data_IF_644438229264
#
_entry.id   IF_644438229264
#
_cell.length_a   1.000
_cell.length_b   1.000
_cell.length_c   1.000
_cell.angle_alpha   90.00
_cell.angle_beta   90.00
_cell.angle_gamma   90.00
#
_symmetry.space_group_name_H-M   'P 1'
#
loop_
_entity.id
_entity.type
_entity.pdbx_description
1 polymer ?
#
# COMPACT_ATOMS: atom_id res chain seq x y z
N UNK A 1 -3.20 -9.79 16.49
CA UNK A 1 -2.70 -9.89 15.46
C UNK A 1 -1.45 -9.75 15.52
N UNK A 2 -0.01 -10.34 16.84
CA UNK A 2 1.34 -9.63 16.38
C UNK A 2 2.24 -10.03 15.39
N UNK A 3 3.12 -8.80 14.86
CA UNK A 3 4.62 -9.38 14.06
C UNK A 3 5.42 -9.45 14.23
N UNK A 4 6.75 -10.37 14.27
CA UNK A 4 7.47 -10.38 14.04
C UNK A 4 8.65 -10.25 12.99
N UNK A 5 9.68 -10.21 13.37
CA UNK A 5 10.80 -10.15 12.06
C UNK A 5 11.28 -11.30 11.08
N UNK A 6 11.77 -11.20 10.57
CA UNK A 6 11.97 -12.39 9.35
C UNK A 6 13.31 -12.85 10.38
N UNK A 7 13.97 -11.85 10.53
CA UNK A 7 15.42 -12.05 11.31
C UNK A 7 15.27 -12.41 12.78
N UNK A 8 14.18 -12.54 13.60
CA UNK A 8 14.15 -12.44 14.92
C UNK A 8 14.44 -11.35 15.68
N UNK A 9 15.22 -10.52 15.33
CA UNK A 9 15.48 -9.09 16.42
C UNK A 9 14.86 -8.33 16.76
N UNK A 10 13.24 -8.66 16.30
CA UNK A 10 11.90 -7.69 17.39
C UNK A 10 11.48 -8.43 17.76
N UNK A 11 10.65 -7.98 18.79
CA UNK A 11 9.61 -7.83 19.51
C UNK A 11 8.20 -8.02 19.08
N UNK A 12 7.48 -8.63 19.56
CA UNK A 12 6.45 -8.96 18.36
C UNK A 12 5.46 -7.26 18.83
N UNK A 13 5.20 -6.61 17.72
CA UNK A 13 4.45 -5.74 17.74
C UNK A 13 2.94 -5.72 17.25
N UNK A 14 2.21 -4.66 16.97
CA UNK A 14 0.99 -4.32 16.49
C UNK A 14 0.69 -4.27 14.67
N UNK A 15 -0.12 -4.25 14.45
CA UNK A 15 -0.04 -4.12 12.91
C UNK A 15 0.21 -2.13 12.78
N UNK A 16 -0.51 -1.27 13.58
CA UNK A 16 -0.57 0.04 13.85
C UNK A 16 1.15 0.51 13.84
N UNK A 17 1.69 -0.31 14.78
CA UNK A 17 3.54 -0.11 14.39
C UNK A 17 4.14 -0.16 13.68
N UNK A 18 4.10 -1.26 13.04
CA UNK A 18 5.32 -1.69 11.82
C UNK A 18 4.43 -1.48 11.04
N UNK A 19 3.36 -0.86 10.80
CA UNK A 19 2.81 0.19 9.65
C UNK A 19 3.72 1.59 9.39
N UNK A 20 4.17 1.96 10.65
CA UNK A 20 5.24 3.05 10.57
C UNK A 20 6.15 3.26 11.05
N UNK A 21 6.75 2.04 10.91
CA UNK A 21 8.48 1.43 10.93
C UNK A 21 8.70 1.17 9.59
N UNK A 22 7.77 0.38 8.76
CA UNK A 22 8.24 0.24 7.48
C UNK A 22 8.89 -0.95 7.41
N UNK A 23 10.12 -1.37 7.84
CA UNK A 23 10.84 -2.42 8.03
C UNK A 23 11.25 -2.61 9.60
N UNK A 24 11.08 -3.73 10.06
CA UNK A 24 11.68 -4.32 11.07
C UNK A 24 13.03 -3.63 11.68
N UNK A 25 12.77 -3.64 12.75
CA UNK A 25 14.73 -2.50 13.51
C UNK A 25 15.88 -3.65 13.01
N UNK A 26 15.90 -4.84 12.66
CA UNK A 26 17.00 -5.35 12.22
C UNK A 26 17.25 -5.69 10.68
N UNK A 27 16.10 -5.17 10.01
CA UNK A 27 16.64 -4.63 8.47
C UNK A 27 15.63 -6.18 8.25
N UNK A 28 15.13 -7.03 8.98
CA UNK A 28 14.00 -8.04 8.51
C UNK A 28 12.54 -7.22 7.69
N UNK A 29 11.65 -8.30 7.38
CA UNK A 29 10.37 -7.89 7.26
C UNK A 29 9.72 -8.12 8.39
N UNK A 30 8.61 -7.89 8.47
CA UNK A 30 7.20 -7.83 9.68
C UNK A 30 6.74 -8.49 8.63
N UNK A 31 6.22 -9.58 9.49
CA UNK A 31 5.74 -11.32 9.06
C UNK A 31 4.83 -11.11 10.63
N UNK A 32 3.11 -11.62 10.15
CA UNK A 32 2.62 -12.28 11.26
C UNK A 32 2.90 -13.46 11.94
N UNK A 33 2.70 -13.53 13.33
CA UNK A 33 2.74 -14.26 14.30
C UNK A 33 2.27 -15.45 13.52
N UNK A 34 1.31 -15.70 13.21
CA UNK A 34 0.00 -16.80 13.00
C UNK A 34 -0.10 -16.76 11.30
N UNK A 35 -0.58 -16.99 10.77
CA UNK A 35 -1.25 -17.33 9.37
C UNK A 35 -2.94 -17.25 9.85
N UNK A 36 -3.82 -16.48 9.34
CA UNK A 36 -5.23 -16.76 9.92
C UNK A 36 -5.44 -17.59 9.34
N UNK A 37 -6.08 -18.20 9.69
CA UNK A 37 -6.99 -19.99 9.29
C UNK A 37 -8.43 -19.32 9.18
N UNK A 38 -8.89 -19.88 7.65
CA UNK A 38 -10.20 -19.40 6.87
C UNK A 38 -11.05 -20.71 6.93
N UNK A 39 -11.84 -21.17 7.54
CA UNK A 39 -12.86 -22.42 7.03
C UNK A 39 -13.55 -21.58 5.47
N UNK A 40 -13.84 -23.68 5.21
CA UNK A 40 -14.81 -24.09 3.85
C UNK A 40 -15.96 -22.70 4.68
N UNK A 41 -16.69 -22.61 5.59
CA UNK A 41 -18.44 -22.04 5.72
C UNK A 41 -17.71 -20.25 5.91
N UNK A 42 -16.74 -19.75 6.12
CA UNK A 42 -16.45 -18.64 5.99
C UNK A 42 -16.35 -18.31 4.88
N UNK A 43 -15.81 -18.91 4.00
CA UNK A 43 -15.18 -18.84 2.46
C UNK A 43 -16.84 -18.61 1.97
N UNK A 44 -17.56 -19.60 2.17
CA UNK A 44 -18.85 -19.47 1.50
C UNK A 44 -19.86 -18.18 2.02
N UNK A 45 -19.64 -18.24 3.19
CA UNK A 45 -20.26 -16.67 4.15
C UNK A 45 -19.63 -15.14 3.17
N UNK A 46 -18.61 -15.33 2.67
CA UNK A 46 -18.15 -14.12 1.82
C UNK A 46 -18.60 -14.24 0.42
N UNK A 47 -18.98 -15.20 -0.14
CA UNK A 47 -19.56 -15.35 -1.61
C UNK A 47 -20.52 -13.92 -1.85
N UNK A 48 -20.01 -13.38 -2.70
CA UNK A 48 -20.74 -12.25 -3.21
C UNK A 48 -21.04 -11.04 -2.51
N UNK A 49 -20.09 -10.98 -1.67
CA UNK A 49 -19.90 -9.65 -0.70
C UNK A 49 -18.95 -8.71 -1.63
N UNK A 50 -19.90 -7.18 -1.74
CA UNK A 50 -18.78 -5.85 -2.15
C UNK A 50 -17.34 -6.24 -2.08
N UNK A 51 -16.40 -6.02 -3.06
CA UNK A 51 -14.93 -6.12 -2.77
C UNK A 51 -14.65 -5.33 -1.61
N UNK A 52 -15.24 -3.92 -1.54
CA UNK A 52 -14.28 -3.30 0.16
C UNK A 52 -14.73 -4.10 1.13
N UNK A 53 -16.15 -4.89 1.59
CA UNK A 53 -16.74 -5.53 2.57
C UNK A 53 -15.57 -6.66 2.29
N UNK A 54 -15.33 -7.62 1.51
CA UNK A 54 -14.47 -8.90 1.33
C UNK A 54 -13.06 -8.28 1.71
N UNK A 55 -12.52 -6.91 1.45
CA UNK A 55 -11.00 -6.36 2.00
C UNK A 55 -11.31 -6.54 3.49
N UNK A 56 -12.53 -5.95 4.13
CA UNK A 56 -12.66 -6.07 5.59
C UNK A 56 -12.13 -6.85 6.44
N UNK A 57 -13.09 -8.18 5.38
CA UNK A 57 -13.22 -9.47 6.30
C UNK A 57 -12.04 -9.97 6.69
N UNK A 58 -11.22 -9.71 4.88
CA UNK A 58 -9.84 -10.65 4.69
C UNK A 58 -8.90 -9.57 6.36
N UNK A 59 -8.84 -8.33 6.07
CA UNK A 59 -7.49 -7.74 6.76
C UNK A 59 -8.03 -7.25 7.76
N UNK A 60 -9.46 -7.84 8.79
CA UNK A 60 -10.13 -8.03 10.23
C UNK A 60 -9.35 -8.65 10.80
N UNK A 61 -8.70 -10.07 9.93
CA UNK A 61 -7.63 -10.84 10.47
C UNK A 61 -6.20 -10.40 10.61
N UNK A 62 -5.82 -9.28 10.33
CA UNK A 62 -4.42 -9.08 10.64
C UNK A 62 -4.05 -7.60 10.96
N UNK A 63 -4.93 -6.56 10.84
CA UNK A 63 -5.05 -5.69 11.44
C UNK A 63 -5.69 -5.42 12.71
N UNK A 64 -5.62 -6.40 13.55
CA UNK A 64 -6.79 -6.49 14.93
C UNK A 64 -6.70 -5.61 16.06
N UNK A 65 -5.48 -4.71 15.66
CA UNK A 65 -5.49 -3.58 16.64
C UNK A 65 -6.15 -1.91 16.11
N UNK A 66 -6.70 -2.00 14.65
CA UNK A 66 -7.57 -1.00 14.62
C UNK A 66 -9.10 -1.70 14.64
N UNK A 67 -10.03 -0.79 15.20
CA UNK A 67 -11.25 -1.15 15.74
C UNK A 67 -12.24 -1.70 14.08
N UNK A 68 -13.07 -2.55 14.12
CA UNK A 68 -13.74 -2.88 13.16
C UNK A 68 -14.40 -2.24 12.29
N UNK A 69 -15.17 -1.11 13.06
CA UNK A 69 -15.86 -0.08 12.11
C UNK A 69 -14.93 0.66 11.73
N UNK A 70 -13.98 1.13 12.48
CA UNK A 70 -12.75 2.41 11.75
C UNK A 70 -12.57 1.29 10.66
N UNK A 71 -12.03 0.21 10.68
CA UNK A 71 -11.02 -0.75 9.21
C UNK A 71 -12.15 -1.25 8.16
N UNK A 72 -13.45 -0.73 8.41
CA UNK A 72 -14.41 -0.80 7.77
C UNK A 72 -14.61 0.29 6.72
N UNK A 73 -14.56 1.41 7.40
CA UNK A 73 -14.64 2.58 6.96
C UNK A 73 -13.83 3.14 6.29
N UNK A 74 -11.91 2.57 6.83
CA UNK A 74 -10.96 2.28 6.08
C UNK A 74 -11.12 1.88 4.37
N UNK A 75 -11.61 0.58 4.52
CA UNK A 75 -11.94 -0.50 3.70
C UNK A 75 -12.43 0.31 2.22
N UNK A 76 -13.46 0.84 2.43
CA UNK A 76 -14.79 1.44 2.21
C UNK A 76 -14.13 2.67 1.53
N UNK A 77 -13.63 3.44 2.14
CA UNK A 77 -12.83 4.79 1.48
C UNK A 77 -12.17 4.37 0.72
N UNK A 78 -10.66 3.37 0.69
CA UNK A 78 -10.31 2.58 0.17
C UNK A 78 -10.79 2.42 -1.83
N UNK A 79 -11.66 1.16 -1.46
CA UNK A 79 -12.20 0.40 -2.48
C UNK A 79 -13.80 1.03 -2.81
N UNK A 80 -13.69 2.27 -3.86
CA UNK A 80 -15.00 2.68 -4.35
C UNK A 80 -14.75 2.59 -6.38
N UNK A 81 -15.47 2.76 -6.61
CA UNK A 81 -15.82 2.59 -8.31
C UNK A 81 -15.46 3.61 -8.96
N UNK A 82 -15.31 5.59 -7.88
CA UNK A 82 -14.90 6.30 -8.45
C UNK A 82 -13.08 6.29 -8.52
N UNK A 83 -12.73 5.53 -7.85
CA UNK A 83 -11.12 5.22 -7.42
C UNK A 83 -10.56 4.32 -8.45
N UNK A 84 -11.42 3.37 -8.71
CA UNK A 84 -11.16 2.12 -9.30
C UNK A 84 -11.78 1.85 -10.95
N UNK A 85 -12.45 2.92 -11.02
CA UNK A 85 -13.28 3.07 -12.72
C UNK A 85 -13.77 1.77 -12.94
N UNK A 86 -14.44 0.92 -12.16
CA UNK A 86 -14.90 -0.50 -11.75
C UNK A 86 -15.74 -0.74 -10.65
N UNK A 87 -17.33 -0.71 -11.17
CA UNK A 87 -17.80 -1.28 -9.72
C UNK A 87 -17.79 -2.46 -9.43
N UNK A 88 -16.95 -3.46 -10.02
CA UNK A 88 -16.66 -4.75 -9.72
C UNK A 88 -15.10 -4.57 -8.42
N UNK A 89 -14.41 -3.26 -8.87
CA UNK A 89 -13.34 -3.09 -8.39
C UNK A 89 -12.02 -3.96 -9.21
N UNK A 90 -12.29 -5.38 -8.94
CA UNK A 90 -11.30 -6.82 -9.79
C UNK A 90 -12.50 -7.31 -10.62
N UNK A 91 -12.51 -6.93 -11.50
CA UNK A 91 -13.40 -7.33 -12.84
C UNK A 91 -12.89 -8.89 -12.84
N UNK A 92 -13.72 -9.96 -12.93
CA UNK A 92 -13.19 -11.42 -12.93
C UNK A 92 -14.10 -11.49 -14.49
N UNK A 93 -13.07 -11.62 -15.30
CA UNK A 93 -13.64 -12.09 -17.38
C UNK A 93 -13.48 -13.35 -17.25
N UNK A 94 -14.63 -14.26 -16.96
CA UNK A 94 -14.59 -15.27 -17.69
C UNK A 94 -13.82 -16.02 -19.23
N UNK A 95 -13.23 -16.99 -19.46
CA UNK A 95 -12.18 -16.83 -20.95
C UNK A 95 -12.84 -18.41 -20.65
N UNK A 96 -12.34 -19.15 -22.25
CA UNK A 96 -13.01 -20.58 -22.51
C UNK A 96 -11.89 -21.72 -21.69
N UNK A 97 -12.25 -22.61 -21.50
CA UNK A 97 -11.64 -23.86 -21.02
C UNK A 97 -11.66 -23.88 -19.59
N UNK A 98 -12.27 -22.79 -18.67
CA UNK A 98 -12.67 -22.39 -17.18
C UNK A 98 -11.51 -21.69 -16.74
N UNK A 99 -11.27 -21.01 -17.47
CA UNK A 99 -9.90 -19.83 -16.89
C UNK A 99 -11.26 -18.82 -16.90
N UNK A 100 -9.92 -18.04 -16.19
CA UNK A 100 -10.55 -16.46 -15.90
C UNK A 100 -9.63 -15.43 -16.01
N UNK A 101 -9.57 -14.39 -16.56
CA UNK A 101 -8.59 -13.33 -16.20
C UNK A 101 -9.42 -12.57 -14.91
N UNK A 102 -8.16 -12.59 -14.50
CA UNK A 102 -8.82 -11.48 -13.05
C UNK A 102 -8.12 -9.69 -13.06
N UNK A 103 -9.13 -8.61 -13.25
CA UNK A 103 -8.47 -7.92 -13.97
C UNK A 103 -8.01 -6.92 -12.43
N UNK A 104 -6.72 -6.40 -12.21
CA UNK A 104 -6.21 -5.21 -11.43
C UNK A 104 -5.49 -3.91 -11.75
N UNK A 105 -5.78 -3.38 -13.08
CA UNK A 105 -5.60 -2.23 -13.51
C UNK A 105 -6.75 -1.51 -13.57
N UNK A 106 -7.90 -1.61 -12.94
CA UNK A 106 -8.57 -0.54 -12.63
C UNK A 106 -8.58 0.62 -11.89
N UNK A 107 -7.09 0.72 -11.51
CA UNK A 107 -7.07 1.41 -10.08
C UNK A 107 -6.17 2.97 -11.11
N UNK A 108 -6.33 3.98 -10.62
CA UNK A 108 -5.57 5.31 -10.63
C UNK A 108 -4.40 5.51 -11.67
N UNK A 109 -3.37 4.60 -10.96
CA UNK A 109 -2.63 4.48 -12.10
C UNK A 109 -2.51 2.89 -12.93
N UNK A 110 -3.67 2.06 -12.89
CA UNK A 110 -3.48 1.19 -14.46
C UNK A 110 -2.31 0.20 -13.86
N UNK A 111 -2.16 0.58 -12.64
CA UNK A 111 -1.28 -1.10 -11.93
C UNK A 111 -1.58 -1.47 -10.74
N UNK A 112 -1.47 -2.94 -10.66
CA UNK A 112 -1.87 -3.91 -9.93
C UNK A 112 -1.97 -2.88 -8.32
N UNK A 113 -0.63 -2.55 -7.80
CA UNK A 113 -0.25 -1.84 -7.11
C UNK A 113 -0.87 -1.14 -6.33
N UNK A 114 -2.22 -0.27 -6.98
CA UNK A 114 -3.18 0.40 -6.79
C UNK A 114 -3.93 -0.05 -5.33
N UNK A 115 -4.53 -1.19 -5.73
CA UNK A 115 -4.80 -2.41 -4.84
C UNK A 115 -4.51 -2.39 -3.40
N UNK A 116 -3.16 -2.23 -3.13
CA UNK A 116 -2.49 -2.24 -2.01
C UNK A 116 -2.23 -0.29 -1.74
N UNK A 117 -1.99 -0.12 -2.26
CA UNK A 117 -1.81 2.17 -2.04
C UNK A 117 -2.85 2.32 -1.85
N UNK A 118 -3.91 2.18 -2.41
CA UNK A 118 -5.66 3.07 -2.12
C UNK A 118 -5.55 2.80 -0.46
N UNK A 119 -5.43 1.67 -0.17
CA UNK A 119 -5.60 1.00 1.49
C UNK A 119 -4.51 1.38 2.23
N UNK A 120 -3.51 1.50 1.52
CA UNK A 120 -2.62 1.82 2.66
C UNK A 120 -2.49 3.66 2.67
N UNK A 121 -3.41 3.88 1.90
CA UNK A 121 -3.17 5.54 2.18
C UNK A 121 -3.76 6.25 3.10
N UNK A 122 -5.07 5.10 3.03
CA UNK A 122 -5.99 5.55 4.20
C UNK A 122 -5.41 5.12 5.39
N UNK A 123 -4.91 4.13 5.63
CA UNK A 123 -4.23 3.28 7.22
C UNK A 123 -3.18 4.47 7.24
N UNK A 124 -2.29 4.72 6.66
CA UNK A 124 -1.22 6.01 7.16
C UNK A 124 -2.42 7.13 7.96
N UNK A 125 -3.03 7.74 7.61
CA UNK A 125 -3.94 8.71 7.26
C UNK A 125 -4.54 8.64 8.65
N UNK A 126 -4.81 7.77 9.29
CA UNK A 126 -5.85 6.93 10.18
C UNK A 126 -4.77 7.24 11.57
N UNK A 127 -3.70 6.53 10.97
CA UNK A 127 -2.71 5.86 12.12
C UNK A 127 -1.83 7.42 12.90
N UNK A 128 -1.59 7.81 11.97
CA UNK A 128 -1.11 9.13 11.77
C UNK A 128 -1.96 10.65 12.61
N UNK A 129 -3.29 10.47 12.35
CA UNK A 129 -3.83 11.83 13.08
C UNK A 129 -4.33 10.85 14.67
N UNK A 130 -4.69 9.57 14.63
CA UNK A 130 -4.46 9.17 15.94
C UNK A 130 -3.49 9.74 16.81
N UNK A 131 -2.50 8.86 16.32
CA UNK A 131 -1.19 9.50 17.38
C UNK A 131 -0.64 11.05 16.95
N UNK A 132 -1.26 12.03 16.80
CA UNK A 132 -0.96 13.50 16.36
C UNK A 132 0.45 13.47 16.24
N UNK A 133 0.63 12.70 14.59
CA UNK A 133 2.27 12.31 14.21
C UNK A 133 2.48 12.68 13.01
N UNK A 134 3.58 13.16 12.70
CA UNK A 134 3.66 13.69 11.09
C UNK A 134 4.68 12.05 10.56
N UNK A 135 4.48 11.76 9.31
CA UNK A 135 5.55 11.03 8.83
C UNK A 135 6.29 11.19 7.29
N UNK A 136 7.25 11.21 6.91
CA UNK A 136 7.86 11.48 5.59
C UNK A 136 8.27 10.17 4.82
N UNK A 137 7.62 9.89 3.95
CA UNK A 137 7.44 8.49 3.12
C UNK A 137 8.98 8.82 1.95
N UNK A 138 10.21 8.35 2.11
CA UNK A 138 11.20 8.03 1.06
C UNK A 138 11.03 7.14 0.33
N UNK A 139 10.70 6.66 -0.93
CA UNK A 139 10.84 5.63 -1.69
C UNK A 139 11.77 5.75 -3.09
N UNK A 140 12.35 4.85 -3.98
CA UNK A 140 12.81 4.59 -4.89
C UNK A 140 11.94 4.23 -5.89
N UNK A 141 11.74 4.45 -6.86
CA UNK A 141 10.48 4.14 -8.23
C UNK A 141 11.17 3.61 -9.61
N UNK A 142 11.30 3.04 -10.11
CA UNK A 142 11.33 2.77 -11.96
C UNK A 142 10.27 3.22 -12.23
N UNK A 143 8.58 3.25 -11.87
CA UNK A 143 7.10 3.85 -12.45
C UNK A 143 6.24 3.64 -11.71
N UNK A 144 5.76 2.66 -11.74
CA UNK A 144 4.61 1.70 -11.29
C UNK A 144 4.34 1.71 -9.40
N UNK A 145 5.22 1.09 -8.89
CA UNK A 145 5.19 1.64 -7.59
C UNK A 145 5.46 3.30 -7.12
N UNK A 146 5.88 4.29 -7.68
CA UNK A 146 6.02 5.24 -6.99
C UNK A 146 4.54 6.11 -7.39
N UNK A 147 4.26 5.91 -8.68
CA UNK A 147 3.12 6.14 -9.01
C UNK A 147 1.67 6.01 -8.51
N UNK A 148 1.53 4.44 -7.86
CA UNK A 148 0.48 4.21 -7.27
C UNK A 148 0.64 4.72 -5.72
N UNK A 149 2.12 5.02 -5.13
CA UNK A 149 1.95 5.63 -3.81
C UNK A 149 1.91 6.61 -3.94
N UNK A 150 2.03 7.48 -4.56
CA UNK A 150 1.72 9.43 -4.83
C UNK A 150 0.46 9.22 -4.86
N UNK A 151 -0.65 8.54 -6.01
CA UNK A 151 -1.89 8.45 -6.04
C UNK A 151 -2.49 8.44 -4.79
N UNK A 152 -2.08 7.56 -4.14
CA UNK A 152 -2.55 6.91 -2.96
C UNK A 152 -2.29 7.64 -1.51
N UNK A 153 -1.17 8.35 -1.43
CA UNK A 153 -0.92 10.00 -0.27
C UNK A 153 -1.26 10.73 -0.96
N UNK A 154 -1.24 11.45 -2.05
CA UNK A 154 -1.82 12.94 -2.62
C UNK A 154 -2.72 13.09 -1.33
N UNK A 155 -2.05 14.88 -1.02
CA UNK A 155 -3.38 15.56 -0.35
C UNK A 155 -3.72 14.33 0.96
N UNK A 156 -3.05 13.33 1.88
CA UNK A 156 -3.12 12.92 2.93
C UNK A 156 -2.51 14.11 4.00
N UNK A 157 -3.16 13.99 5.30
CA UNK A 157 -2.81 14.68 6.03
C UNK A 157 -1.43 14.19 6.76
N UNK A 158 -0.58 14.64 7.30
CA UNK A 158 0.97 14.30 8.78
C UNK A 158 1.56 13.14 7.33
N UNK A 159 1.48 13.46 5.98
CA UNK A 159 2.28 12.64 5.17
C UNK A 159 2.99 13.22 4.23
N UNK A 160 4.52 13.09 4.38
CA UNK A 160 5.27 13.92 3.12
C UNK A 160 5.37 12.61 2.11
N UNK A 161 5.95 12.90 1.16
CA UNK A 161 6.24 11.58 -0.14
C UNK A 161 7.52 12.19 -0.44
N UNK A 162 8.77 11.79 -0.61
CA UNK A 162 9.63 11.85 -1.41
C UNK A 162 10.53 10.51 -1.97
N UNK A 163 9.86 11.21 -3.40
CA UNK A 163 9.93 9.70 -4.63
C UNK A 163 11.06 9.96 -5.52
N UNK A 164 11.91 8.66 -5.20
CA UNK A 164 13.57 9.36 -5.99
C UNK A 164 13.29 8.52 -7.18
N UNK A 165 13.21 8.79 -8.61
CA UNK A 165 13.61 7.97 -9.52
C UNK A 165 14.71 8.57 -10.78
N UNK A 166 15.01 7.01 -11.27
CA UNK A 166 16.14 7.37 -12.48
C UNK A 166 15.75 8.54 -14.03
N UNK A 167 16.83 9.47 -13.78
CA UNK A 167 16.61 10.97 -14.71
C UNK A 167 16.43 9.98 -16.59
N UNK A 168 15.54 10.15 -17.08
CA UNK A 168 15.24 9.72 -18.08
C UNK A 168 15.40 8.20 -18.84
N UNK A 169 14.92 7.67 -17.81
CA UNK A 169 14.74 6.23 -17.93
C UNK A 169 13.39 5.41 -17.64
N UNK A 170 12.98 6.25 -16.90
CA UNK A 170 11.11 6.04 -17.11
C UNK A 170 10.56 6.00 -18.35
N UNK A 171 9.25 5.54 -18.04
CA UNK A 171 8.39 5.31 -19.38
C UNK A 171 7.85 6.86 -19.35
N UNK A 172 7.49 7.52 -20.58
CA UNK A 172 7.08 8.60 -21.01
C UNK A 172 5.75 8.46 -20.26
N UNK A 173 4.69 7.55 -20.00
CA UNK A 173 3.48 7.29 -19.52
C UNK A 173 3.56 7.81 -18.01
N UNK A 174 4.73 6.72 -17.46
CA UNK A 174 4.89 7.03 -15.97
C UNK A 174 5.12 8.22 -15.03
N UNK A 175 6.05 8.81 -15.94
CA UNK A 175 6.82 9.84 -15.88
C UNK A 175 5.97 10.92 -15.74
N UNK A 176 5.00 10.74 -16.77
CA UNK A 176 3.54 11.92 -16.81
C UNK A 176 2.64 12.08 -15.92
N UNK A 177 2.11 10.76 -15.38
CA UNK A 177 1.85 10.27 -14.22
C UNK A 177 2.34 10.89 -12.65
N UNK A 178 3.63 10.27 -12.18
CA UNK A 178 4.38 11.18 -10.92
C UNK A 178 4.50 12.82 -11.20
N UNK A 179 4.93 13.16 -12.17
CA UNK A 179 5.38 14.70 -12.54
C UNK A 179 4.54 15.56 -12.73
N UNK A 180 2.84 15.30 -13.02
CA UNK A 180 2.17 16.09 -13.25
C UNK A 180 1.38 16.35 -12.09
N UNK A 181 1.67 15.78 -10.87
CA UNK A 181 0.78 15.42 -9.59
C UNK A 181 1.59 17.44 -9.11
N UNK A 182 0.47 17.92 -8.44
CA UNK A 182 0.99 19.76 -7.51
C UNK A 182 0.45 19.45 -6.36
N UNK A 183 0.37 18.18 -5.89
CA UNK A 183 0.04 18.45 -4.15
C UNK A 183 1.55 18.59 -3.59
N UNK A 184 0.96 19.54 -2.77
CA UNK A 184 1.94 20.26 -1.58
C UNK A 184 2.89 19.42 -1.03
N UNK A 185 2.08 18.01 -0.34
CA UNK A 185 3.23 16.79 0.43
C UNK A 185 3.63 15.75 -0.66
N UNK A 186 3.83 16.00 -2.47
CA UNK A 186 4.69 15.03 -3.03
C UNK A 186 6.04 15.65 -3.68
N UNK A 187 6.58 15.26 -3.14
CA UNK A 187 8.26 15.42 -4.09
C UNK A 187 8.74 14.40 -4.81
N UNK A 188 9.34 14.92 -6.23
CA UNK A 188 9.54 14.22 -7.24
C UNK A 188 11.08 14.60 -7.34
N UNK A 189 12.02 13.48 -7.15
CA UNK A 189 13.12 14.13 -7.26
C UNK A 189 14.05 12.79 -8.41
N UNK A 190 14.37 13.86 -9.49
CA UNK A 190 15.19 12.72 -10.50
C UNK A 190 16.53 12.65 -10.37
N UNK A 191 17.08 11.44 -9.83
CA UNK A 191 18.27 11.26 -9.63
C UNK A 191 18.94 10.68 -10.75
N UNK A 192 20.36 11.28 -11.29
CA UNK A 192 21.06 11.07 -12.37
C UNK A 192 22.12 9.76 -11.75
N UNK A 193 21.50 8.34 -12.73
CA UNK A 193 21.82 7.06 -12.21
C UNK A 193 20.87 5.94 -12.70
N UNK A 194 20.70 4.62 -11.90
CA UNK A 194 19.74 3.96 -12.12
C UNK A 194 19.00 3.36 -11.27
N UNK A 195 17.80 2.58 -11.01
CA UNK A 195 16.81 2.56 -10.16
C UNK A 195 17.87 1.81 -8.89
N UNK A 196 18.42 0.75 -8.78
CA UNK A 196 19.16 0.58 -8.09
C UNK A 196 20.17 1.34 -7.17
N UNK A 197 20.84 2.26 -7.56
CA UNK A 197 21.52 3.42 -6.59
C UNK A 197 20.13 4.44 -6.20
N UNK A 198 19.16 4.82 -6.86
CA UNK A 198 17.88 5.72 -6.13
C UNK A 198 17.71 4.77 -4.94
N UNK A 199 17.46 3.33 -4.96
CA UNK A 199 17.12 2.62 -3.78
C UNK A 199 18.43 2.29 -2.68
N UNK A 200 19.49 2.44 -3.36
CA UNK A 200 20.87 2.29 -2.48
C UNK A 200 20.45 3.49 -1.71
N UNK A 201 20.28 4.58 -1.96
CA UNK A 201 20.20 5.96 -1.53
C UNK A 201 18.90 5.80 0.07
N UNK A 202 17.56 5.73 -0.40
CA UNK A 202 16.44 4.72 0.26
C UNK A 202 17.25 4.11 1.63
N UNK A 203 17.46 2.96 1.14
CA UNK A 203 18.38 2.28 2.24
C UNK A 203 19.25 2.52 3.43
N UNK A 204 20.14 3.56 2.84
CA UNK A 204 21.16 4.52 3.76
C UNK A 204 20.54 5.20 4.81
N UNK A 205 19.41 6.02 4.04
CA UNK A 205 18.61 6.96 4.95
C UNK A 205 17.80 5.80 5.72
N UNK A 206 17.35 4.67 5.76
CA UNK A 206 16.48 3.95 6.56
C UNK A 206 17.96 4.16 7.76
N UNK A 207 18.88 3.35 7.58
CA UNK A 207 20.10 2.97 8.47
C UNK A 207 19.81 3.79 9.20
N UNK A 208 20.18 5.02 8.62
CA UNK A 208 20.45 6.71 9.68
C UNK A 208 19.54 6.82 10.87
N UNK A 209 18.37 6.46 10.55
CA UNK A 209 17.44 6.70 11.88
C UNK A 209 17.34 5.56 12.59
N UNK A 210 17.86 4.33 12.35
CA UNK A 210 18.05 2.97 13.61
C UNK A 210 19.03 3.48 14.36
#
# INVERSE_FOLDING_TARGET
>A
MNYLSTRGGMAPQPFSDILLEGLAPDGGLAVPEQLPQVSAETLESWRGLPYADLAFEVLSRFATDIPADDLRGLTRAAYTSQIFNSEDIVPLRPLDNGLSLLGLSEGPTLAFKDMAMQFLGQVFEYVLTRRDTTLNIVGATSGDTGSAAEYALRGKRGVAVFMLSPHGRMSAFQRAQMYSLQDENIHNIAVRGVFDEAQDIVKALSLIHI
#
